data_IF_376737183850
#
_entry.id   IF_376737183850
#
_cell.length_a   1.000
_cell.length_b   1.000
_cell.length_c   1.000
_cell.angle_alpha   90.00
_cell.angle_beta   90.00
_cell.angle_gamma   90.00
#
_symmetry.space_group_name_H-M   'P 1'
#
loop_
_entity.id
_entity.type
_entity.pdbx_description
1 polymer ?
#
# COMPACT_ATOMS: atom_id res chain seq x y z
N UNK A 1 -10.87 -6.21 12.14
CA UNK A 1 -10.58 -6.55 11.23
C UNK A 1 -8.52 -6.93 11.01
N UNK A 2 -8.30 -5.76 11.06
CA UNK A 2 -6.37 -5.26 11.45
C UNK A 2 -6.35 -6.40 12.65
N UNK A 3 -6.17 -6.67 13.40
CA UNK A 3 -6.03 -7.35 14.55
C UNK A 3 -6.10 -8.97 14.02
N UNK A 4 -6.92 -8.88 13.31
CA UNK A 4 -6.88 -10.51 13.32
C UNK A 4 -6.08 -10.56 12.21
N UNK A 5 -5.61 -10.03 11.16
CA UNK A 5 -4.53 -9.64 10.33
C UNK A 5 -3.70 -9.71 10.86
N UNK A 6 -3.17 -9.21 11.91
CA UNK A 6 -1.88 -8.79 12.73
C UNK A 6 -1.66 -10.67 13.18
N UNK A 7 -2.45 -10.69 13.79
CA UNK A 7 -2.49 -11.88 14.33
C UNK A 7 -2.05 -13.59 13.47
N UNK A 8 -2.29 -13.34 12.08
CA UNK A 8 -1.81 -14.48 10.91
C UNK A 8 -0.46 -13.94 10.44
N UNK A 9 -0.25 -12.71 10.25
CA UNK A 9 1.34 -12.42 10.25
C UNK A 9 2.18 -13.01 11.33
N UNK A 10 1.81 -12.92 12.81
CA UNK A 10 2.76 -13.11 14.05
C UNK A 10 2.48 -14.77 14.53
N UNK A 11 1.74 -15.09 13.28
CA UNK A 11 2.14 -16.09 13.48
C UNK A 11 2.87 -16.94 12.19
N UNK A 12 3.88 -16.10 11.51
CA UNK A 12 4.23 -16.22 10.53
C UNK A 12 4.38 -16.69 9.02
N UNK A 13 2.62 -16.22 9.15
CA UNK A 13 1.89 -16.22 7.61
C UNK A 13 2.27 -15.07 6.90
N UNK A 14 2.60 -15.05 5.40
CA UNK A 14 2.60 -13.98 4.45
C UNK A 14 1.41 -13.84 3.99
N UNK A 15 0.94 -12.22 4.37
CA UNK A 15 -0.55 -11.90 3.55
C UNK A 15 -0.71 -11.35 2.48
N UNK A 16 -1.09 -11.36 1.55
CA UNK A 16 -1.12 -10.25 -0.03
C UNK A 16 -2.36 -10.10 0.47
N UNK A 17 -3.09 -8.53 0.05
CA UNK A 17 -4.02 -8.22 0.04
C UNK A 17 -4.04 -7.26 -0.72
N UNK A 18 -5.21 -7.07 -1.67
CA UNK A 18 -6.03 -5.53 -2.69
C UNK A 18 -6.79 -5.21 -1.52
N UNK A 19 -5.80 -3.87 -1.62
CA UNK A 19 -6.66 -2.66 -0.39
C UNK A 19 -6.43 -1.33 -1.11
N UNK A 20 -7.69 -0.68 -0.95
CA UNK A 20 -7.69 1.00 -1.17
C UNK A 20 -7.76 1.90 0.11
N UNK A 21 -8.04 1.15 1.37
CA UNK A 21 -8.17 2.13 2.26
C UNK A 21 -6.29 2.38 2.96
N UNK A 22 -6.28 3.03 3.06
CA UNK A 22 -5.16 3.97 3.21
C UNK A 22 -4.77 3.83 5.11
N UNK A 23 -5.76 3.18 5.50
CA UNK A 23 -5.55 3.22 7.19
C UNK A 23 -5.27 1.24 7.27
N UNK A 24 -5.39 0.92 6.39
CA UNK A 24 -5.18 -0.40 6.04
C UNK A 24 -3.50 -0.63 5.70
N UNK A 25 -3.25 -0.18 4.12
CA UNK A 25 -1.89 0.37 3.39
C UNK A 25 -0.89 1.09 4.32
N UNK A 26 -0.98 2.12 5.47
CA UNK A 26 -0.06 2.39 6.37
C UNK A 26 0.16 1.47 7.38
N UNK A 27 -0.40 0.46 7.46
CA UNK A 27 0.35 -0.52 8.49
C UNK A 27 1.00 -1.61 7.65
N UNK A 28 0.72 -1.75 6.36
CA UNK A 28 1.68 -2.96 5.62
C UNK A 28 2.87 -2.67 5.57
N UNK A 29 4.29 -3.93 5.66
CA UNK A 29 4.95 -3.84 5.69
C UNK A 29 5.91 -3.52 4.47
N UNK A 30 4.83 -3.73 3.44
CA UNK A 30 5.25 -3.74 1.83
C UNK A 30 3.82 -3.27 1.37
N UNK A 31 3.85 -2.51 0.21
CA UNK A 31 3.16 -1.95 -0.85
C UNK A 31 3.29 -2.43 -2.19
N UNK A 32 2.94 -2.63 -2.99
CA UNK A 32 3.26 -2.72 -4.22
C UNK A 32 1.79 -1.98 -4.71
N UNK A 33 2.22 -0.77 -5.64
CA UNK A 33 1.13 0.41 -6.53
C UNK A 33 1.09 0.14 -7.71
N UNK A 34 -0.15 -0.25 -8.29
CA UNK A 34 -0.03 -0.37 -9.43
C UNK A 34 -1.22 0.64 -10.37
N UNK A 35 -1.08 1.22 -11.31
CA UNK A 35 -1.59 2.04 -12.50
C UNK A 35 -0.61 2.51 -13.36
N UNK A 36 -0.62 3.12 -13.96
CA UNK A 36 -0.70 4.97 -13.40
C UNK A 36 -2.21 4.97 -13.40
N UNK A 37 -2.87 4.27 -14.39
CA UNK A 37 -4.39 4.55 -14.34
C UNK A 37 -5.19 3.04 -14.60
N UNK A 38 -6.46 2.98 -14.08
CA UNK A 38 -7.37 2.02 -14.51
C UNK A 38 -7.42 1.03 -15.96
N UNK A 39 -7.67 0.07 -16.32
CA UNK A 39 -7.93 -0.31 -17.40
C UNK A 39 -6.55 -0.76 -18.36
N UNK A 40 -7.25 -0.25 -19.82
CA UNK A 40 -5.92 0.03 -20.98
C UNK A 40 -4.85 0.52 -20.33
N UNK A 41 -4.85 1.91 -19.38
CA UNK A 41 -3.76 2.71 -19.14
C UNK A 41 -3.42 2.59 -17.98
N UNK A 42 -3.47 1.18 -17.32
CA UNK A 42 -2.64 0.64 -16.06
C UNK A 42 -1.85 -0.28 -16.37
N UNK A 43 -1.50 -1.74 -15.38
CA UNK A 43 -0.70 -2.26 -15.66
C UNK A 43 0.43 -2.46 -15.24
N UNK A 44 0.81 -1.20 -14.92
CA UNK A 44 2.46 -1.06 -14.54
C UNK A 44 2.47 -0.92 -13.10
N UNK A 45 3.81 -1.65 -12.48
CA UNK A 45 4.23 -1.29 -11.14
C UNK A 45 4.59 0.54 -11.16
N UNK A 46 4.08 1.52 -10.58
CA UNK A 46 4.63 2.94 -10.47
C UNK A 46 5.41 2.63 -9.15
N UNK A 47 5.07 2.07 -8.17
CA UNK A 47 5.57 1.82 -6.84
C UNK A 47 6.02 1.47 -6.23
N UNK A 48 6.92 0.77 -5.32
CA UNK A 48 6.68 -0.76 -4.91
C UNK A 48 8.28 -0.06 -3.15
N UNK A 49 7.77 -0.86 -1.98
CA UNK A 49 8.74 -0.62 -1.09
C UNK A 49 7.56 -0.50 -0.02
N UNK A 50 8.75 0.34 1.22
CA UNK A 50 7.31 0.04 2.34
C UNK A 50 6.60 1.47 1.98
N UNK A 51 5.40 1.60 2.76
CA UNK A 51 4.63 2.97 3.15
C UNK A 51 5.24 4.10 3.05
N UNK A 52 6.15 4.52 3.65
CA UNK A 52 6.86 5.91 3.61
C UNK A 52 7.79 5.96 2.12
N UNK A 53 7.99 5.01 1.71
CA UNK A 53 8.74 5.16 0.10
C UNK A 53 8.21 4.97 -0.79
N UNK A 54 6.31 4.28 -0.86
CA UNK A 54 6.07 4.43 -1.79
C UNK A 54 5.24 6.22 -1.59
N UNK A 55 5.26 6.23 -0.26
CA UNK A 55 4.78 8.18 -0.19
C UNK A 55 5.53 9.53 -0.29
N UNK A 56 6.80 9.00 -0.67
CA UNK A 56 8.01 9.92 -1.62
C UNK A 56 7.72 9.66 -3.20
N UNK A 57 7.39 8.89 -3.73
CA UNK A 57 7.29 8.54 -4.81
C UNK A 57 6.22 9.28 -6.04
N UNK A 58 6.75 10.29 -6.27
CA UNK A 58 5.78 11.14 -7.22
C UNK A 58 4.72 10.88 -8.59
N UNK A 59 4.93 9.14 -8.94
CA UNK A 59 4.27 8.45 -10.14
C UNK A 59 3.09 7.79 -9.14
N UNK A 60 3.22 7.61 -7.87
CA UNK A 60 2.62 6.95 -7.28
C UNK A 60 1.08 8.18 -6.72
N UNK A 61 -0.53 7.71 -6.98
CA UNK A 61 -1.72 8.28 -7.10
C UNK A 61 -1.86 7.79 -5.69
N UNK A 62 -1.77 6.24 -5.44
CA UNK A 62 -1.68 5.98 -3.32
C UNK A 62 -0.49 6.99 -2.56
N UNK A 63 0.94 6.66 -3.39
CA UNK A 63 1.45 7.43 -2.18
C UNK A 63 1.18 9.08 -2.19
N UNK A 64 0.86 9.80 -3.15
CA UNK A 64 0.40 10.93 -2.64
C UNK A 64 -0.78 10.97 -1.55
N UNK A 65 -1.65 10.57 -1.35
CA UNK A 65 -2.68 10.23 -0.32
C UNK A 65 -1.96 9.33 0.77
N UNK A 66 -1.36 8.67 1.08
CA UNK A 66 -0.76 8.14 1.91
C UNK A 66 0.06 9.02 2.67
N UNK A 67 0.99 9.86 2.28
CA UNK A 67 1.69 11.05 2.77
C UNK A 67 1.13 11.48 3.34
N UNK A 68 -0.50 11.72 3.19
CA UNK A 68 -1.43 13.07 4.15
C UNK A 68 -1.38 12.04 5.57
N UNK A 69 -1.81 10.66 5.55
CA UNK A 69 -2.44 10.02 6.61
C UNK A 69 -1.34 9.36 7.56
N UNK A 70 0.18 9.33 6.60
CA UNK A 70 1.56 9.10 7.38
C UNK A 70 1.87 10.11 8.40
N UNK A 71 1.27 11.34 8.16
CA UNK A 71 2.10 12.51 8.90
C UNK A 71 1.19 12.94 9.98
N UNK A 72 -0.02 12.60 10.42
CA UNK A 72 -0.99 12.43 11.35
C UNK A 72 -0.76 11.50 12.44
#
# INVERSE_FOLDING_TARGET
LLVALQQLVDQGNTLLVIEHNLDVIKTADHVIDLGPEGGSGGGEIVATGTPEEVAKNPKSITGKYLKKVLKA
#
